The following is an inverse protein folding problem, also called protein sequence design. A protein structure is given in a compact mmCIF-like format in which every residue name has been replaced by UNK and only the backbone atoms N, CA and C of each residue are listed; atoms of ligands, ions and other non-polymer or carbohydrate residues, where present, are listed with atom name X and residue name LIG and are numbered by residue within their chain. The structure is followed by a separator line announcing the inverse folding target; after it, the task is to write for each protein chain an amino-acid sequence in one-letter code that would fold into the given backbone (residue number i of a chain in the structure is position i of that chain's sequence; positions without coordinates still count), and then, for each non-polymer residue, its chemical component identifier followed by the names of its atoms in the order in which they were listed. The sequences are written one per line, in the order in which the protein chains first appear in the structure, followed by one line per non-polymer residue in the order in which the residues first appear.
data_IF_716034745224
#
_entry.id   IF_716034745224
#
_cell.length_a   1.000
_cell.length_b   1.000
_cell.length_c   1.000
_cell.angle_alpha   90.00
_cell.angle_beta   90.00
_cell.angle_gamma   90.00
#
_symmetry.space_group_name_H-M   'P 1'
#
loop_
_entity.id
_entity.type
_entity.pdbx_description
1 polymer ?
#
# COMPACT_ATOMS: atom_id res chain seq x y z
N UNK A 1 -36.17 -6.40 -14.51
CA UNK A 1 -36.45 -7.34 -13.54
C UNK A 1 -35.92 -8.04 -12.72
N UNK A 2 -36.63 -7.29 -11.23
CA UNK A 2 -35.65 -8.13 -9.85
C UNK A 2 -35.83 -9.21 -9.26
N UNK A 3 -34.71 -10.22 -9.77
CA UNK A 3 -34.87 -11.39 -9.32
C UNK A 3 -34.12 -11.51 -8.35
N UNK A 4 -34.44 -11.35 -6.84
CA UNK A 4 -33.84 -11.58 -5.52
C UNK A 4 -35.59 -12.21 -5.00
N UNK A 5 -35.15 -13.75 -4.27
CA UNK A 5 -35.95 -14.13 -3.18
C UNK A 5 -35.91 -13.49 -2.19
N UNK A 6 -37.00 -13.59 -1.51
CA UNK A 6 -37.35 -13.04 -0.30
C UNK A 6 -36.70 -13.86 0.99
N UNK A 7 -36.13 -14.86 0.92
CA UNK A 7 -35.41 -15.59 1.32
C UNK A 7 -33.69 -15.00 1.21
N UNK A 8 -33.46 -14.02 0.21
CA UNK A 8 -32.02 -13.82 0.58
C UNK A 8 -32.22 -12.60 0.84
N UNK A 9 -33.66 -11.98 0.88
CA UNK A 9 -33.90 -10.50 1.21
C UNK A 9 -33.83 -10.48 2.47
N UNK A 10 -34.06 -11.51 3.52
CA UNK A 10 -33.93 -11.72 4.99
C UNK A 10 -32.32 -11.71 5.53
N UNK A 11 -31.42 -11.71 4.63
CA UNK A 11 -29.99 -12.01 4.55
C UNK A 11 -29.10 -10.82 4.56
N UNK A 12 -29.63 -9.41 3.98
CA UNK A 12 -29.23 -8.37 2.84
C UNK A 12 -30.10 -7.41 3.53
N UNK A 13 -29.56 -6.35 4.64
CA UNK A 13 -30.67 -5.59 4.88
C UNK A 13 -29.97 -4.33 3.92
N UNK A 14 -31.20 -3.06 3.16
CA UNK A 14 -31.24 -2.35 2.73
C UNK A 14 -29.76 -1.20 2.87
N UNK A 15 -29.32 -1.25 4.27
CA UNK A 15 -27.93 -0.77 4.11
C UNK A 15 -26.80 -1.36 3.99
N UNK A 16 -26.61 -2.68 4.05
CA UNK A 16 -25.66 -3.45 3.28
C UNK A 16 -25.68 -3.07 1.58
N UNK A 17 -27.15 -3.19 0.84
CA UNK A 17 -27.10 -2.54 -0.20
C UNK A 17 -26.99 -1.31 -0.70
N UNK A 18 -26.82 -0.47 -0.39
CA UNK A 18 -26.39 1.48 -0.24
C UNK A 18 -24.89 0.91 -0.15
N UNK A 19 -24.67 0.39 0.83
CA UNK A 19 -23.33 0.36 1.28
C UNK A 19 -22.08 -0.05 0.25
N UNK A 20 -22.83 -1.60 -0.63
CA UNK A 20 -22.41 -2.03 -1.42
C UNK A 20 -22.50 -1.54 -2.99
N UNK A 21 -23.15 -0.40 -3.08
CA UNK A 21 -23.23 0.18 -4.54
C UNK A 21 -22.68 1.94 -4.37
N UNK A 22 -22.24 2.65 -2.88
CA UNK A 22 -21.51 3.68 -2.83
C UNK A 22 -20.25 3.39 -2.77
N UNK A 23 -19.68 2.24 -2.08
CA UNK A 23 -18.55 1.95 -1.59
C UNK A 23 -18.07 0.87 -2.91
N UNK A 24 -18.43 -0.05 -3.02
CA UNK A 24 -17.77 -0.82 -4.12
C UNK A 24 -17.53 -0.18 -5.76
N UNK A 25 -18.79 0.55 -5.96
CA UNK A 25 -18.91 0.64 -6.84
C UNK A 25 -17.62 1.96 -7.03
N UNK A 26 -17.70 2.72 -6.33
CA UNK A 26 -15.70 3.62 -6.29
C UNK A 26 -15.13 2.85 -6.31
N UNK A 27 -14.78 2.13 -6.14
CA UNK A 27 -13.45 0.67 -5.49
C UNK A 27 -13.08 0.28 -7.38
N UNK A 28 -14.65 -0.17 -7.67
CA UNK A 28 -14.33 -1.02 -8.97
C UNK A 28 -13.83 0.35 -9.99
N UNK A 29 -14.43 1.29 -9.95
CA UNK A 29 -13.63 2.17 -11.18
C UNK A 29 -12.29 2.50 -10.75
N UNK A 30 -11.57 3.07 -9.63
CA UNK A 30 -10.13 2.70 -9.33
C UNK A 30 -9.55 1.35 -9.76
N UNK A 31 -9.74 0.69 -9.48
CA UNK A 31 -9.50 -1.05 -9.55
C UNK A 31 -9.22 -1.28 -11.15
N UNK A 32 -10.61 -0.47 -11.80
CA UNK A 32 -10.33 -0.74 -13.18
C UNK A 32 -9.31 0.24 -13.93
N UNK A 33 -8.93 1.80 -13.61
CA UNK A 33 -8.11 2.20 -13.66
C UNK A 33 -6.21 2.02 -13.17
N UNK A 34 -6.21 0.65 -12.48
CA UNK A 34 -4.46 0.66 -11.66
C UNK A 34 -4.69 -0.68 -12.23
N UNK A 35 -5.62 -1.61 -12.91
CA UNK A 35 -5.39 -2.78 -13.00
C UNK A 35 -4.34 -2.68 -14.32
N UNK A 36 -4.31 -2.31 -15.14
CA UNK A 36 -3.37 -1.92 -16.13
C UNK A 36 -2.46 -1.35 -16.27
N UNK A 37 -1.88 -1.68 -14.88
CA UNK A 37 -0.35 -1.12 -14.52
C UNK A 37 0.35 -2.46 -13.76
N UNK A 38 -0.24 -3.20 -14.16
CA UNK A 38 -0.33 -5.06 -13.51
C UNK A 38 0.42 -5.52 -14.53
N UNK A 39 0.25 -5.05 -15.70
CA UNK A 39 0.87 -5.81 -16.80
C UNK A 39 1.86 -5.10 -17.77
N UNK A 40 1.25 -3.61 -17.51
CA UNK A 40 2.28 -2.80 -18.33
C UNK A 40 3.43 -2.38 -17.65
N UNK A 41 3.37 -2.72 -16.01
CA UNK A 41 5.00 -2.40 -15.02
C UNK A 41 5.93 -3.18 -15.77
N UNK A 42 5.81 -4.62 -15.61
CA UNK A 42 6.43 -5.74 -16.06
C UNK A 42 7.01 -5.33 -17.17
N UNK A 43 6.04 -5.09 -18.59
CA UNK A 43 6.04 -4.67 -19.58
C UNK A 43 7.45 -3.78 -20.34
N UNK A 44 7.26 -2.72 -19.66
CA UNK A 44 8.04 -1.47 -19.50
C UNK A 44 9.59 -1.62 -18.68
N UNK A 45 9.24 -2.92 -17.79
CA UNK A 45 11.21 -3.13 -16.95
C UNK A 45 11.59 -3.78 -17.95
N UNK A 46 10.62 -4.64 -18.75
CA UNK A 46 11.49 -5.46 -19.80
C UNK A 46 11.89 -4.32 -21.19
N UNK A 47 11.17 -3.79 -21.50
CA UNK A 47 11.86 -2.62 -22.42
C UNK A 47 12.72 -1.59 -21.80
N UNK A 48 12.21 -0.79 -20.69
CA UNK A 48 13.67 -0.42 -20.38
C UNK A 48 14.64 -1.20 -20.00
N UNK A 49 14.80 -2.13 -19.31
CA UNK A 49 16.16 -2.69 -19.47
C UNK A 49 16.74 -3.37 -20.59
N UNK A 50 15.67 -3.34 -21.51
CA UNK A 50 16.49 -3.62 -23.40
C UNK A 50 17.29 -3.05 -23.69
N UNK A 51 16.96 -1.55 -23.40
CA UNK A 51 17.47 0.09 -23.97
C UNK A 51 18.21 0.11 -22.99
N UNK A 52 18.66 0.08 -21.69
CA UNK A 52 19.56 -0.30 -21.17
C UNK A 52 20.83 -0.85 -21.81
N UNK A 53 20.31 -2.09 -22.24
CA UNK A 53 21.54 -2.83 -22.20
C UNK A 53 21.85 -2.63 -23.25
N UNK A 54 21.35 -2.51 -24.61
CA UNK A 54 21.88 -1.50 -26.33
C UNK A 54 22.96 -0.59 -25.71
N UNK A 55 22.86 0.43 -24.55
CA UNK A 55 23.46 1.79 -23.88
C UNK A 55 24.56 1.52 -23.17
N UNK A 56 24.56 0.40 -22.37
CA UNK A 56 25.37 0.17 -21.32
C UNK A 56 26.04 -0.90 -21.66
N UNK A 57 25.19 -1.82 -21.93
CA UNK A 57 25.59 -3.73 -22.18
C UNK A 57 25.47 -4.22 -20.46
N UNK A 58 25.95 -4.83 -20.12
CA UNK A 58 25.51 -5.84 -18.89
C UNK A 58 25.42 -5.02 -18.00
N UNK A 59 26.18 -3.86 -17.65
CA UNK A 59 26.52 -2.65 -16.76
C UNK A 59 25.41 -2.95 -16.02
N UNK A 60 23.98 -2.44 -16.96
CA UNK A 60 22.39 -2.36 -16.40
C UNK A 60 22.06 -3.10 -15.47
N UNK A 61 22.72 -4.45 -15.24
CA UNK A 61 22.15 -5.45 -14.34
C UNK A 61 22.29 -5.64 -13.07
N UNK A 62 23.54 -4.59 -12.65
CA UNK A 62 23.88 -4.18 -11.39
C UNK A 62 22.58 -3.07 -10.85
N UNK A 63 22.28 -1.98 -11.80
CA UNK A 63 20.96 -1.29 -11.47
C UNK A 63 19.66 -2.10 -11.02
N UNK A 64 19.38 -3.11 -12.16
CA UNK A 64 18.42 -4.09 -12.24
C UNK A 64 18.42 -4.94 -10.98
N UNK A 65 18.88 -5.30 -10.75
CA UNK A 65 19.54 -6.62 -9.53
C UNK A 65 19.03 -5.65 -7.75
N UNK A 66 19.24 -4.10 -8.09
CA UNK A 66 19.04 -2.92 -6.93
C UNK A 66 17.24 -3.19 -6.92
N UNK A 67 16.73 -3.00 -8.30
CA UNK A 67 15.38 -2.96 -8.46
C UNK A 67 14.75 -3.80 -8.16
N UNK A 68 14.90 -5.12 -8.12
CA UNK A 68 14.67 -6.85 -7.43
C UNK A 68 14.53 -6.44 -6.04
N UNK A 69 15.21 -6.59 -5.32
CA UNK A 69 15.95 -6.34 -4.04
C UNK A 69 14.97 -5.42 -3.11
N UNK A 70 14.91 -4.18 -3.61
CA UNK A 70 13.97 -3.15 -3.15
C UNK A 70 12.50 -3.60 -3.60
N UNK A 71 11.61 -4.19 -4.55
CA UNK A 71 10.83 -4.87 -4.99
C UNK A 71 10.41 -5.47 -3.93
N UNK A 72 11.23 -6.78 -3.57
CA UNK A 72 10.96 -7.87 -2.57
C UNK A 72 10.85 -6.85 -1.08
N UNK A 73 11.78 -6.05 -1.01
CA UNK A 73 11.95 -5.34 0.26
C UNK A 73 10.48 -4.69 0.84
N UNK A 74 10.04 -4.07 -0.46
CA UNK A 74 8.42 -3.38 -0.68
C UNK A 74 7.65 -4.32 -0.35
N UNK A 75 7.61 -5.73 -0.81
CA UNK A 75 6.70 -6.70 -0.77
C UNK A 75 6.60 -6.81 0.69
N UNK A 76 7.27 -7.19 1.21
CA UNK A 76 7.96 -7.21 3.01
C UNK A 76 7.40 -6.02 3.86
N UNK A 77 7.62 -4.96 3.62
CA UNK A 77 7.18 -3.81 4.21
C UNK A 77 5.70 -3.23 3.74
N UNK A 78 4.88 -4.48 2.83
CA UNK A 78 3.50 -4.28 2.33
C UNK A 78 3.00 -5.11 3.69
N UNK A 79 3.62 -6.52 3.57
CA UNK A 79 2.11 -7.18 4.34
C UNK A 79 2.62 -6.88 5.83
N UNK A 80 3.99 -6.25 6.66
CA UNK A 80 3.77 -5.12 7.60
C UNK A 80 2.87 -4.47 7.91
N UNK A 81 2.71 -3.74 6.77
CA UNK A 81 1.74 -2.34 6.87
C UNK A 81 0.63 -3.09 6.94
N UNK A 82 0.40 -4.37 6.01
CA UNK A 82 -1.29 -4.76 6.30
C UNK A 82 -1.27 -5.65 7.87
N UNK A 83 -0.54 -5.87 8.58
CA UNK A 83 -0.72 -6.61 10.02
C UNK A 83 -1.04 -5.54 10.92
N UNK A 84 -0.22 -4.21 10.52
CA UNK A 84 -0.33 -3.12 11.41
C UNK A 84 -1.55 -2.67 11.24
N UNK A 85 -2.00 -2.15 10.05
CA UNK A 85 -3.46 -2.23 9.81
C UNK A 85 -4.74 -2.54 10.24
N UNK A 86 -4.50 -4.43 10.48
CA UNK A 86 -5.25 -5.04 11.31
C UNK A 86 -4.95 -4.79 12.65
N UNK A 87 -4.16 -4.85 12.96
CA UNK A 87 -3.92 -4.40 14.63
C UNK A 87 -4.63 -3.12 14.87
N UNK A 88 -4.39 -1.72 14.58
CA UNK A 88 -4.83 -1.16 14.24
C UNK A 88 -6.63 -0.86 14.37
N UNK A 89 -7.25 -1.61 13.25
CA UNK A 89 -8.52 -1.82 13.31
C UNK A 89 -9.41 -2.31 14.75
N UNK A 90 -8.41 -3.56 15.01
CA UNK A 90 -8.92 -4.38 16.35
C UNK A 90 -8.99 -3.30 17.07
N UNK A 91 -8.03 -2.80 17.77
CA UNK A 91 -7.76 -1.48 19.01
C UNK A 91 -8.92 -0.43 18.78
N UNK A 92 -9.24 -0.13 17.53
CA UNK A 92 -10.12 0.74 17.18
C UNK A 92 -11.65 0.12 17.72
N UNK A 93 -11.94 -0.99 17.11
CA UNK A 93 -13.05 -1.55 17.26
C UNK A 93 -12.88 -2.16 18.90
N UNK A 94 -12.34 -1.89 19.87
CA UNK A 94 -12.37 -2.13 21.65
C UNK A 94 -12.24 -0.99 21.63
N UNK A 95 -12.07 0.34 21.59
CA UNK A 95 -12.22 1.41 21.98
C UNK A 95 -13.68 1.98 21.64
N UNK A 96 -14.00 1.89 21.00
CA UNK A 96 -15.48 2.19 19.74
C UNK A 96 -16.68 1.24 21.04
N UNK A 97 -16.01 -0.07 21.07
CA UNK A 97 -16.78 -0.73 22.23
C UNK A 97 -17.08 -0.48 23.37
N UNK A 98 -15.87 -0.56 24.26
CA UNK A 98 -15.98 0.28 25.69
C UNK A 98 -16.56 1.76 25.61
N UNK A 99 -16.18 2.51 24.40
CA UNK A 99 -17.15 4.00 24.77
C UNK A 99 -18.48 3.67 24.18
N UNK A 100 -19.19 2.96 23.82
CA UNK A 100 -20.89 2.49 23.96
C UNK A 100 -21.01 2.10 24.72
N UNK A 101 -20.57 1.19 25.39
CA UNK A 101 -20.51 0.51 27.07
C UNK A 101 -20.94 1.93 27.75
N UNK A 102 -19.53 3.07 27.67
CA UNK A 102 -19.67 3.97 28.77
C UNK A 102 -21.43 4.81 28.82
N UNK A 103 -21.57 4.81 27.21
CA UNK A 103 -22.82 5.88 26.89
C UNK A 103 -23.74 5.12 27.36
N UNK A 104 -24.35 3.85 27.14
CA UNK A 104 -25.45 3.02 27.65
C UNK A 104 -25.15 3.26 29.19
N UNK A 105 -24.39 2.94 29.98
CA UNK A 105 -24.62 2.79 31.18
C UNK A 105 -24.14 4.28 32.11
N UNK A 106 -24.28 5.34 30.81
CA UNK A 106 -24.00 6.68 31.79
C UNK A 106 -24.65 7.25 33.26
N UNK A 107 -25.78 6.66 33.57
CA UNK A 107 -26.52 7.27 34.59
C UNK A 107 -25.71 6.31 35.92
N UNK A 108 -25.33 5.09 35.84
CA UNK A 108 -24.93 4.32 36.83
C UNK A 108 -23.12 4.86 37.09
N UNK A 109 -22.69 5.23 35.96
CA UNK A 109 -21.28 5.43 36.21
C UNK A 109 -21.42 7.28 36.84
N UNK A 110 -21.93 7.83 36.63
CA UNK A 110 -22.59 9.37 37.11
C UNK A 110 -22.73 9.08 38.95
N UNK A 111 -23.54 7.66 38.93
CA UNK A 111 -23.92 8.00 40.54
C UNK A 111 -23.70 7.12 41.08
N UNK A 112 -22.17 6.59 40.50
CA UNK A 112 -21.23 6.38 41.37
C UNK A 112 -19.82 6.68 41.12
N UNK A 113 -20.11 7.87 40.50
CA UNK A 113 -18.63 9.00 40.22
C UNK A 113 -17.09 8.30 40.03
N UNK A 114 -17.91 7.44 38.80
CA UNK A 114 -16.58 6.78 38.42
C UNK A 114 -16.17 6.94 37.08
N UNK A 115 -16.37 8.26 36.60
CA UNK A 115 -16.25 8.95 35.49
C UNK A 115 -14.45 8.94 35.19
N UNK A 116 -13.42 9.22 36.02
CA UNK A 116 -12.34 9.14 36.28
C UNK A 116 -12.30 8.15 35.58
N UNK A 117 -12.10 7.19 36.41
CA UNK A 117 -12.19 5.72 36.35
C UNK A 117 -11.87 5.01 34.80
N UNK A 118 -13.39 5.54 34.22
CA UNK A 118 -13.26 5.59 32.55
C UNK A 118 -12.82 6.21 32.18
N UNK A 119 -12.23 7.46 32.05
CA UNK A 119 -11.78 8.04 31.26
C UNK A 119 -9.91 7.47 31.25
N UNK A 120 -9.32 7.13 32.35
CA UNK A 120 -8.20 6.81 31.86
C UNK A 120 -8.50 5.60 31.87
N UNK A 121 -9.47 4.35 31.70
CA UNK A 121 -9.35 3.52 30.72
C UNK A 121 -9.56 3.60 29.18
N UNK A 122 -10.30 4.30 28.79
CA UNK A 122 -10.46 4.97 27.47
C UNK A 122 -8.95 5.71 27.04
N UNK A 123 -8.59 6.12 27.86
CA UNK A 123 -7.32 6.71 27.16
C UNK A 123 -6.22 5.92 26.73
N UNK A 124 -6.07 4.89 28.19
CA UNK A 124 -4.77 3.46 27.72
C UNK A 124 -5.06 3.18 26.39
N UNK A 125 -6.44 2.71 26.34
CA UNK A 125 -6.92 2.10 25.00
C UNK A 125 -6.45 3.48 23.77
N UNK A 126 -6.40 4.48 23.72
CA UNK A 126 -6.31 5.58 22.76
C UNK A 126 -4.76 5.48 22.82
N UNK A 127 -3.81 5.36 23.98
CA UNK A 127 -2.15 5.66 23.74
C UNK A 127 -1.71 4.13 23.14
N UNK A 128 -2.89 2.94 22.95
CA UNK A 128 -2.32 1.79 22.57
C UNK A 128 -2.33 2.03 20.88
N UNK A 129 -3.47 2.48 20.52
CA UNK A 129 -4.08 2.62 19.47
C UNK A 129 -2.98 3.74 18.38
N UNK A 130 -2.87 4.51 19.03
CA UNK A 130 -2.21 5.49 18.81
C UNK A 130 -0.42 5.34 18.13
N UNK A 131 -0.20 4.26 18.97
CA UNK A 131 1.16 3.43 19.16
C UNK A 131 1.24 2.81 17.92
N UNK A 132 0.26 2.13 17.27
CA UNK A 132 -0.20 1.23 16.31
C UNK A 132 0.02 2.12 15.04
N UNK A 133 -0.85 3.06 15.33
CA UNK A 133 -0.44 3.84 14.16
C UNK A 133 0.70 4.83 13.71
N UNK A 134 0.95 5.24 14.74
CA UNK A 134 2.33 5.71 14.62
C UNK A 134 3.38 4.47 13.76
N UNK A 135 3.74 3.68 14.17
CA UNK A 135 4.65 2.71 13.80
C UNK A 135 4.33 2.49 12.36
N UNK A 136 2.62 2.66 11.58
CA UNK A 136 2.49 2.17 10.44
C UNK A 136 2.78 3.88 9.98
N UNK A 137 2.50 4.87 10.32
CA UNK A 137 2.82 6.10 10.03
C UNK A 137 4.65 6.26 9.20
N UNK A 138 5.39 5.61 10.16
CA UNK A 138 6.68 5.51 9.84
C UNK A 138 7.02 4.62 8.77
N UNK A 139 6.24 3.47 8.65
CA UNK A 139 6.60 2.68 7.36
C UNK A 139 6.22 3.32 6.42
N UNK A 140 5.00 4.25 6.40
CA UNK A 140 4.61 5.02 4.97
C UNK A 140 5.25 5.76 4.80
N UNK A 141 6.20 6.83 5.94
CA UNK A 141 7.37 7.63 5.71
C UNK A 141 8.29 7.03 5.45
N UNK A 142 8.68 5.77 5.20
CA UNK A 142 10.07 5.02 4.62
C UNK A 142 9.96 4.29 3.23
N UNK A 143 8.98 4.43 3.34
CA UNK A 143 8.49 3.68 1.69
C UNK A 143 8.24 5.22 0.69
N UNK A 144 8.22 6.09 1.45
CA UNK A 144 8.15 7.46 0.52
C UNK A 144 9.49 7.84 0.31
N UNK A 145 10.06 8.20 1.42
CA UNK A 145 11.74 8.36 1.20
C UNK A 145 12.09 6.96 0.38
N UNK A 146 11.99 5.75 0.13
CA UNK A 146 12.69 4.96 -0.71
C UNK A 146 12.46 5.22 -2.15
N UNK A 147 11.03 5.80 -2.48
CA UNK A 147 10.95 5.99 -3.94
C UNK A 147 11.57 7.45 -4.69
N UNK A 148 12.14 7.93 -3.48
CA UNK A 148 13.35 9.08 -3.88
C UNK A 148 14.48 8.84 -4.24
N UNK A 149 14.64 7.77 -3.16
CA UNK A 149 16.39 7.40 -3.37
C UNK A 149 16.58 6.23 -3.93
N UNK A 150 15.94 5.46 -4.58
CA UNK A 150 15.88 4.22 -5.26
C UNK A 150 16.82 4.64 -6.57
N UNK A 151 15.94 5.70 -7.33
CA UNK A 151 16.97 5.65 -8.78
C UNK A 151 18.08 6.23 -8.41
N UNK A 152 18.35 6.98 -7.60
CA UNK A 152 20.01 7.28 -7.39
C UNK A 152 20.81 6.51 -6.89
N UNK A 153 20.26 4.80 -6.03
CA UNK A 153 21.26 3.81 -6.32
C UNK A 153 21.50 3.24 -7.19
N UNK A 154 20.30 3.01 -8.07
CA UNK A 154 20.32 2.21 -9.20
C UNK A 154 21.51 2.78 -10.45
N UNK A 155 21.26 4.22 -10.53
CA UNK A 155 22.29 4.71 -11.70
C UNK A 155 23.51 4.55 -10.26
N UNK A 156 23.90 5.14 -9.68
CA UNK A 156 25.40 5.19 -8.71
C UNK A 156 26.06 3.28 -9.13
N UNK A 157 25.31 2.38 -8.52
CA UNK A 157 25.36 0.97 -8.86
C UNK A 157 25.66 0.75 -10.42
N UNK A 158 24.58 0.93 -11.18
CA UNK A 158 25.27 0.95 -12.45
C UNK A 158 26.48 1.45 -13.26
N UNK A 159 26.22 2.99 -13.15
CA UNK A 159 27.70 3.54 -13.09
C UNK A 159 29.18 3.10 -12.44
N UNK A 160 29.00 2.83 -11.13
CA UNK A 160 29.95 2.01 -10.54
C UNK A 160 30.41 0.43 -11.40
N UNK A 161 29.39 -0.27 -11.55
CA UNK A 161 29.55 -1.43 -12.18
C UNK A 161 30.46 -1.28 -13.40
N UNK A 162 29.95 -0.35 -14.67
CA UNK A 162 30.83 0.58 -15.62
C UNK A 162 32.09 0.77 -15.46
N UNK A 163 32.48 1.79 -14.53
CA UNK A 163 33.70 1.89 -14.28
C UNK A 163 34.87 1.10 -14.32
N UNK A 164 34.31 -0.17 -13.16
CA UNK A 164 34.99 -1.13 -12.87
C UNK A 164 35.55 -2.37 -13.74
N UNK A 165 34.91 -1.77 -15.32
CA UNK A 165 34.75 -2.38 -16.33
C UNK A 165 35.55 -2.01 -17.70
N UNK A 166 35.98 -0.66 -17.08
CA UNK A 166 36.70 0.33 -18.08
C UNK A 166 36.19 0.44 -19.36
N UNK A 167 34.88 0.58 -19.35
CA UNK A 167 33.68 1.12 -20.21
C UNK A 167 33.68 2.59 -20.26
N UNK A 168 34.29 3.58 -21.58
CA UNK A 168 34.12 4.70 -21.53
C UNK A 168 32.68 5.09 -21.86
N UNK A 169 31.80 6.09 -20.98
CA UNK A 169 30.78 6.59 -21.13
C UNK A 169 30.53 7.86 -21.63
N UNK A 170 29.94 8.12 -22.74
CA UNK A 170 29.74 9.10 -23.26
C UNK A 170 28.47 10.06 -22.56
N UNK A 171 28.93 11.45 -22.29
CA UNK A 171 28.01 12.39 -21.61
C UNK A 171 26.39 11.78 -22.28
N UNK A 172 26.19 11.65 -23.11
CA UNK A 172 25.11 11.54 -24.24
C UNK A 172 24.48 10.00 -23.54
N UNK A 173 25.36 9.06 -23.17
CA UNK A 173 24.60 7.76 -23.06
C UNK A 173 24.10 7.86 -20.99
N UNK A 174 25.16 8.95 -20.17
CA UNK A 174 24.77 8.91 -19.04
C UNK A 174 23.15 9.47 -18.75
N UNK A 175 23.18 10.71 -19.81
CA UNK A 175 21.59 11.15 -19.65
C UNK A 175 20.47 9.83 -20.01
N UNK A 176 20.83 9.50 -21.08
CA UNK A 176 19.58 8.20 -21.65
C UNK A 176 19.42 7.14 -20.50
N UNK A 177 20.55 6.96 -19.44
CA UNK A 177 20.45 6.39 -18.49
C UNK A 177 19.74 6.90 -17.66
N UNK A 178 19.99 7.75 -17.26
CA UNK A 178 19.28 8.68 -16.01
C UNK A 178 17.71 8.34 -16.61
N UNK A 179 17.94 9.16 -17.56
CA UNK A 179 16.13 9.29 -18.01
C UNK A 179 15.15 7.83 -17.61
N UNK A 180 15.88 7.08 -18.32
CA UNK A 180 15.56 5.73 -18.71
C UNK A 180 14.77 5.07 -16.62
N UNK A 181 16.00 5.16 -16.05
CA UNK A 181 15.63 4.72 -14.56
C UNK A 181 14.46 5.45 -13.70
N UNK A 182 14.83 6.62 -14.24
CA UNK A 182 13.93 7.75 -13.67
C UNK A 182 12.44 7.11 -14.49
N UNK A 183 12.28 7.12 -15.91
CA UNK A 183 10.77 6.53 -16.09
C UNK A 183 10.41 5.24 -15.44
N UNK A 184 11.29 4.38 -15.08
CA UNK A 184 11.28 3.06 -14.31
C UNK A 184 10.68 3.17 -12.75
N UNK A 185 11.30 4.30 -11.98
CA UNK A 185 10.87 4.58 -10.56
C UNK A 185 9.50 4.68 -10.91
N UNK A 186 8.99 5.76 -11.36
CA UNK A 186 7.53 6.01 -11.34
C UNK A 186 6.85 4.87 -11.67
N UNK A 187 7.04 3.89 -12.45
CA UNK A 187 6.44 2.65 -13.05
C UNK A 187 6.49 1.00 -11.54
N UNK A 188 7.78 1.28 -11.29
CA UNK A 188 8.01 0.10 -10.69
C UNK A 188 7.40 0.47 -9.08
N UNK A 189 7.62 1.83 -8.45
CA UNK A 189 7.79 2.28 -6.86
C UNK A 189 6.68 2.17 -6.81
N UNK A 190 5.36 3.26 -7.56
CA UNK A 190 4.63 4.19 -7.53
C UNK A 190 3.20 3.43 -8.08
N UNK A 191 3.21 2.87 -9.37
CA UNK A 191 2.11 2.13 -9.97
C UNK A 191 1.93 0.98 -9.97
N UNK A 192 2.65 0.31 -9.93
CA UNK A 192 2.67 -1.32 -9.73
C UNK A 192 2.46 -1.80 -7.80
N UNK A 193 3.29 -0.48 -7.08
CA UNK A 193 2.43 -1.20 -5.46
C UNK A 193 0.99 -0.72 -5.33
N UNK A 194 0.48 0.44 -5.79
CA UNK A 194 -1.06 0.91 -5.59
C UNK A 194 -1.54 -0.33 -6.51
N UNK A 195 -1.85 -0.54 -7.49
CA UNK A 195 -2.10 -1.50 -7.66
C UNK A 195 -2.24 -2.98 -7.49
N UNK A 196 -1.32 -3.13 -7.17
CA UNK A 196 -1.44 -4.84 -6.12
C UNK A 196 -2.12 -3.94 -4.87
N UNK A 197 -1.63 -3.16 -4.44
CA UNK A 197 -2.82 -2.53 -3.33
C UNK A 197 -4.77 -2.60 -3.62
N UNK A 198 -4.62 -2.17 -4.51
CA UNK A 198 -6.15 -1.74 -5.37
C UNK A 198 -7.00 -3.45 -5.73
N UNK A 199 -5.80 -3.85 -6.23
CA UNK A 199 -6.23 -5.80 -6.60
C UNK A 199 -6.51 -5.99 -5.65
N UNK A 200 -6.17 -5.91 -4.02
CA UNK A 200 -5.74 -6.47 -2.95
C UNK A 200 -7.34 -6.65 -2.51
N UNK A 201 -7.53 -5.40 -1.86
CA UNK A 201 -8.52 -4.55 -2.02
C UNK A 201 -10.24 -5.39 -2.56
N UNK A 202 -10.24 -5.19 -3.79
CA UNK A 202 -10.80 -5.60 -4.56
C UNK A 202 -11.14 -7.08 -4.42
N UNK A 203 -10.29 -8.40 -4.52
CA UNK A 203 -10.17 -9.75 -3.88
C UNK A 203 -11.13 -9.56 -3.13
N UNK A 204 -11.07 -9.18 -1.91
CA UNK A 204 -11.31 -8.95 -0.45
C UNK A 204 -13.02 -8.28 -0.15
N UNK A 205 -13.15 -7.56 -1.43
CA UNK A 205 -14.41 -7.04 -1.29
C UNK A 205 -15.44 -8.09 -2.58
N UNK A 206 -14.65 -9.25 -3.55
CA UNK A 206 -15.38 -9.86 -4.05
C UNK A 206 -15.57 -11.38 -3.12
N UNK A 207 -15.01 -11.50 -2.48
CA UNK A 207 -15.18 -12.53 -1.42
C UNK A 207 -16.15 -12.10 -0.66
N UNK A 208 -16.35 -11.44 -0.11
CA UNK A 208 -17.53 -10.70 0.93
C UNK A 208 -18.77 -10.34 0.47
N UNK A 209 -19.03 -10.62 -1.44
CA UNK A 209 -20.42 -10.37 -1.82
C UNK A 209 -20.40 -12.11 -2.41
N UNK A 210 -19.89 -12.64 -2.32
CA UNK A 210 -20.09 -13.98 -3.16
C UNK A 210 -20.52 -15.27 -1.75
#
# INVERSE_FOLDING_TARGET
TLCLSTSAMGKTTTGQMVNLLSNDVNRFDQVAMFLHYLWVGPLQAIAVTALLWMEIGISCLAGMAVLIILLLLQCCIGKLFSSLRHKTAALTDDRIKTMSEVITGIRTIKMNAWEKSFIDLITRLRRKEISEILRSSYLRGMNLASFFVVSKIMIFVTFISNELRDNLITGSQVFVVVMLFETLRFSSTLYFPLAVEKMSEAVVSIQRIK
#
